data_IF_496034657869
#
_entry.id   IF_496034657869
#
_cell.length_a   1.000
_cell.length_b   1.000
_cell.length_c   1.000
_cell.angle_alpha   90.00
_cell.angle_beta   90.00
_cell.angle_gamma   90.00
#
_symmetry.space_group_name_H-M   'P 1'
#
loop_
_entity.id
_entity.type
_entity.pdbx_description
1 polymer ?
#
# COMPACT_ATOMS: atom_id res chain seq x y z
N UNK A 1 19.81 4.78 -15.76
CA UNK A 1 19.75 4.51 -13.89
C UNK A 1 18.97 5.32 -13.70
N UNK A 2 18.19 5.69 -13.15
CA UNK A 2 17.59 6.94 -12.34
C UNK A 2 18.10 6.81 -10.78
N UNK A 3 18.16 7.81 -9.84
CA UNK A 3 19.01 7.91 -8.94
C UNK A 3 17.71 7.87 -8.48
N UNK A 4 17.04 7.58 -7.44
CA UNK A 4 16.49 7.60 -6.70
C UNK A 4 17.01 8.64 -5.17
N UNK A 5 15.99 9.87 -4.83
CA UNK A 5 16.26 10.67 -4.41
C UNK A 5 15.89 9.97 -2.82
N UNK A 6 16.64 10.83 -1.63
CA UNK A 6 16.44 10.15 -0.48
C UNK A 6 15.20 10.21 0.23
N UNK A 7 14.37 9.14 0.39
CA UNK A 7 12.66 9.62 0.44
C UNK A 7 11.96 8.82 -0.06
N UNK A 8 12.23 8.94 -1.10
CA UNK A 8 11.50 8.42 -2.31
C UNK A 8 10.98 7.08 -2.41
N UNK A 9 10.05 7.13 -2.13
CA UNK A 9 9.21 5.09 -2.12
C UNK A 9 9.05 4.59 -3.59
N UNK A 10 9.44 3.74 -4.11
CA UNK A 10 9.09 3.34 -5.67
C UNK A 10 7.56 3.38 -5.48
N UNK A 11 6.99 3.57 -6.41
CA UNK A 11 5.29 3.48 -6.85
C UNK A 11 4.88 2.50 -6.26
N UNK A 12 5.64 1.01 -6.37
CA UNK A 12 4.87 -0.19 -6.17
C UNK A 12 4.60 -0.17 -4.89
N UNK A 13 5.37 0.42 -3.66
CA UNK A 13 4.94 0.30 -2.21
C UNK A 13 4.36 1.38 -1.63
N UNK A 14 3.77 1.82 -2.26
CA UNK A 14 2.18 2.76 -2.29
C UNK A 14 0.85 2.08 -1.84
N UNK A 15 0.62 1.79 -0.71
CA UNK A 15 -0.52 1.33 -0.35
C UNK A 15 -1.85 2.24 -0.73
N UNK A 16 -2.82 1.01 -1.33
CA UNK A 16 -4.39 2.12 -1.80
C UNK A 16 -3.91 3.24 -2.77
N UNK A 17 -3.22 2.87 -3.59
CA UNK A 17 -3.32 4.28 -4.79
C UNK A 17 -3.33 3.55 -6.07
N UNK A 18 -3.95 2.98 -6.90
CA UNK A 18 -3.86 2.50 -8.07
C UNK A 18 -3.46 3.95 -8.94
N UNK A 19 -2.65 3.32 -9.44
CA UNK A 19 -1.59 4.12 -10.61
C UNK A 19 -1.18 3.51 -12.04
N UNK A 20 -1.23 4.71 -13.02
CA UNK A 20 -0.91 3.86 -14.36
C UNK A 20 0.49 4.24 -14.70
N UNK A 21 0.89 3.66 -15.38
CA UNK A 21 2.61 3.81 -15.94
C UNK A 21 2.48 4.44 -17.77
N UNK A 22 2.72 5.53 -17.42
CA UNK A 22 3.12 5.54 -19.59
C UNK A 22 4.59 6.55 -19.69
N UNK A 23 5.19 5.87 -20.51
CA UNK A 23 6.64 6.88 -20.61
C UNK A 23 7.55 6.65 -19.32
N UNK A 24 7.16 6.01 -18.41
CA UNK A 24 7.84 5.73 -17.18
C UNK A 24 7.31 7.14 -16.16
N UNK A 25 6.31 7.74 -16.33
CA UNK A 25 5.56 8.83 -15.76
C UNK A 25 4.49 7.73 -14.75
N UNK A 26 4.72 8.20 -13.40
CA UNK A 26 3.44 7.10 -12.44
C UNK A 26 2.39 8.42 -12.50
N UNK A 27 1.13 8.31 -12.88
CA UNK A 27 0.11 9.18 -11.75
C UNK A 27 -0.88 8.28 -11.08
N UNK A 28 -1.49 8.90 -10.15
CA UNK A 28 -1.95 8.65 -9.14
C UNK A 28 -3.08 9.03 -9.66
N UNK A 29 -4.18 7.80 -9.47
CA UNK A 29 -5.94 7.95 -9.96
C UNK A 29 -6.80 8.20 -9.03
N UNK A 30 -6.48 7.77 -7.78
CA UNK A 30 -7.51 7.69 -7.18
C UNK A 30 -6.40 7.25 -5.60
N UNK A 31 -7.10 7.99 -4.47
CA UNK A 31 -6.11 8.12 -3.29
C UNK A 31 -7.76 7.25 -2.17
N UNK A 32 -7.67 6.23 -1.68
CA UNK A 32 -8.82 4.89 -1.04
C UNK A 32 -8.64 5.85 0.32
N UNK A 33 -9.12 6.49 1.11
CA UNK A 33 -8.87 6.43 2.53
C UNK A 33 -9.24 5.26 3.56
N UNK A 34 -10.48 4.76 2.96
CA UNK A 34 -11.54 3.82 3.27
C UNK A 34 -11.46 2.54 2.09
N UNK A 35 -10.87 1.69 2.02
CA UNK A 35 -10.44 0.69 1.16
C UNK A 35 -11.55 -0.34 1.55
N UNK A 36 -12.06 -1.25 0.70
CA UNK A 36 -12.56 -2.41 0.87
C UNK A 36 -12.08 -3.41 2.04
N UNK A 37 -12.55 -4.27 2.73
CA UNK A 37 -11.88 -5.28 3.78
C UNK A 37 -12.13 -6.40 3.57
N UNK A 38 -12.96 -7.21 2.87
CA UNK A 38 -12.52 -8.42 2.44
C UNK A 38 -11.85 -9.06 1.97
N UNK A 39 -11.30 -10.20 1.67
CA UNK A 39 -10.14 -11.24 1.06
C UNK A 39 -10.15 -10.90 -0.13
N UNK A 40 -11.02 -10.11 -1.11
CA UNK A 40 -10.94 -10.43 -2.34
C UNK A 40 -10.83 -8.81 -2.72
N UNK A 41 -10.32 -7.61 -1.83
CA UNK A 41 -9.93 -6.60 -1.75
C UNK A 41 -8.76 -6.54 -2.59
N UNK A 42 -8.66 -5.41 -3.78
CA UNK A 42 -6.79 -5.57 -4.21
C UNK A 42 -5.97 -4.89 -3.24
N UNK A 43 -6.44 -4.05 -1.88
CA UNK A 43 -5.04 -3.60 -0.49
C UNK A 43 -4.83 -5.29 -0.13
N UNK A 44 -5.43 -6.25 -0.28
CA UNK A 44 -5.24 -7.36 0.91
C UNK A 44 -4.37 -8.36 -0.11
N UNK A 45 -4.67 -8.34 -1.31
CA UNK A 45 -3.68 -8.62 -2.68
C UNK A 45 -2.13 -8.46 -2.65
N UNK A 46 -2.37 -6.92 -2.66
CA UNK A 46 -1.04 -6.39 -2.62
C UNK A 46 -0.50 -6.52 -1.24
N UNK A 47 -1.08 -6.47 0.20
CA UNK A 47 -0.30 -7.11 0.93
C UNK A 47 0.17 -8.69 0.85
N UNK A 48 -0.16 -9.66 0.32
CA UNK A 48 0.13 -10.75 0.24
C UNK A 48 1.15 -10.96 -1.13
N UNK A 49 1.37 -9.84 -2.03
CA UNK A 49 2.32 -10.06 -2.85
C UNK A 49 3.55 -9.43 -2.34
N UNK A 50 4.16 -8.69 -1.46
CA UNK A 50 5.18 -8.48 -0.67
C UNK A 50 5.82 -9.51 -0.39
N UNK A 51 7.41 -9.16 -0.16
CA UNK A 51 8.37 -10.29 0.20
C UNK A 51 8.92 -9.63 1.34
N UNK A 52 9.17 -10.21 2.70
CA UNK A 52 7.70 -11.34 2.99
C UNK A 52 6.23 -11.16 2.95
N UNK A 53 5.27 -12.17 2.74
CA UNK A 53 3.81 -11.80 2.35
C UNK A 53 2.90 -11.70 3.74
N UNK A 54 1.93 -10.38 3.97
CA UNK A 54 2.04 -10.16 4.78
C UNK A 54 0.02 -10.84 4.78
N UNK A 55 0.17 -11.80 5.29
CA UNK A 55 -1.25 -12.25 5.39
C UNK A 55 -2.35 -11.77 6.14
N UNK A 56 -3.50 -11.86 5.86
CA UNK A 56 -4.80 -11.03 6.33
C UNK A 56 -4.50 -10.54 7.38
N UNK A 57 -4.70 -11.85 8.41
CA UNK A 57 -4.43 -11.67 10.35
C UNK A 57 -3.20 -10.61 10.64
N UNK A 58 -2.10 -10.88 9.69
CA UNK A 58 -0.89 -9.91 9.86
C UNK A 58 -1.47 -8.43 9.78
N UNK A 59 -2.05 -8.38 8.19
CA UNK A 59 -2.42 -6.90 8.20
C UNK A 59 -3.31 -6.47 8.97
N UNK A 60 -4.69 -7.01 9.32
CA UNK A 60 -5.41 -6.33 9.97
C UNK A 60 -4.94 -6.19 11.52
N UNK A 61 -3.94 -7.27 12.22
CA UNK A 61 -3.65 -6.28 13.48
C UNK A 61 -2.88 -5.45 13.61
N UNK A 62 -2.12 -4.99 12.21
CA UNK A 62 -0.80 -3.95 11.68
C UNK A 62 -1.65 -2.80 11.94
N UNK A 63 -2.99 -2.92 11.33
CA UNK A 63 -3.94 -1.64 11.11
C UNK A 63 -4.58 -1.32 12.06
N UNK A 64 -5.08 -2.20 13.25
CA UNK A 64 -5.26 -2.07 14.68
C UNK A 64 -4.40 -1.75 15.30
N UNK A 65 -2.96 -2.14 15.74
CA UNK A 65 -1.69 -1.68 16.51
C UNK A 65 -1.46 -0.27 15.90
N UNK A 66 -1.67 0.35 14.58
CA UNK A 66 -1.22 1.46 13.99
C UNK A 66 -2.41 2.95 14.69
N UNK A 67 -3.51 2.13 14.67
CA UNK A 67 -5.02 3.17 15.03
C UNK A 67 -4.89 3.26 17.03
N UNK A 68 -4.24 2.14 17.47
CA UNK A 68 -3.80 2.61 18.89
C UNK A 68 -2.82 3.30 19.12
N UNK A 69 -1.64 3.16 18.58
CA UNK A 69 -0.59 4.24 18.49
C UNK A 69 -1.41 5.59 18.79
N UNK A 70 -1.96 5.94 17.38
CA UNK A 70 -2.45 7.54 17.46
C UNK A 70 -3.37 7.66 18.37
N UNK A 71 -4.05 7.30 19.05
CA UNK A 71 -4.86 6.99 20.27
C UNK A 71 -4.81 7.60 22.21
N UNK A 72 -2.97 7.46 21.56
CA UNK A 72 -2.30 7.24 23.30
C UNK A 72 -1.98 9.17 22.62
#
# INVERSE_FOLDING_TARGET
>A
MGRLLPGSRPYHDLPNVPSLTSGGLVMVIEVNTVPGMTPSTVLIHQALSKQPPMYPQQFFRTVLDLALQRSK
#
